data_IF_005187072944
#
_entry.id   IF_005187072944
#
_cell.length_a   1.000
_cell.length_b   1.000
_cell.length_c   1.000
_cell.angle_alpha   90.00
_cell.angle_beta   90.00
_cell.angle_gamma   90.00
#
_symmetry.space_group_name_H-M   'P 1'
#
loop_
_entity.id
_entity.type
_entity.pdbx_description
1 polymer ?
#
# COMPACT_ATOMS: atom_id res chain seq x y z
N UNK A 1 17.10 -17.36 12.21
CA UNK A 1 17.09 -16.16 12.81
C UNK A 1 15.91 -16.90 13.60
N UNK A 2 15.65 -16.40 15.08
CA UNK A 2 14.71 -16.46 15.79
C UNK A 2 13.77 -15.12 16.13
N UNK A 3 12.32 -15.31 15.97
CA UNK A 3 11.51 -14.19 15.72
C UNK A 3 12.12 -13.03 17.22
N UNK A 4 12.83 -13.64 18.63
CA UNK A 4 12.98 -12.46 19.43
C UNK A 4 14.23 -11.74 18.70
N UNK A 5 15.33 -12.54 18.28
CA UNK A 5 16.49 -11.27 17.79
C UNK A 5 16.02 -10.39 16.60
N UNK A 6 15.26 -10.83 15.34
CA UNK A 6 14.45 -9.72 14.66
C UNK A 6 13.89 -8.71 15.76
N UNK A 7 12.85 -8.72 16.78
CA UNK A 7 12.19 -8.15 17.37
C UNK A 7 13.25 -6.90 18.35
N UNK A 8 14.33 -7.84 18.19
CA UNK A 8 15.30 -7.02 18.86
C UNK A 8 16.32 -6.14 18.13
N UNK A 9 16.31 -6.84 16.72
CA UNK A 9 17.06 -5.86 15.68
C UNK A 9 16.25 -4.16 15.58
N UNK A 10 14.61 -4.48 15.68
CA UNK A 10 13.26 -3.22 15.22
C UNK A 10 13.22 -3.03 16.50
N UNK A 11 13.54 -3.00 17.81
CA UNK A 11 13.40 -2.53 18.95
C UNK A 11 11.69 -2.74 19.27
N UNK A 12 10.73 -3.94 18.81
CA UNK A 12 9.67 -3.99 18.79
C UNK A 12 9.16 -5.72 19.56
N UNK A 13 8.32 -5.56 20.13
CA UNK A 13 7.80 -7.25 20.41
C UNK A 13 7.44 -7.99 19.33
N UNK A 14 8.17 -9.49 19.65
CA UNK A 14 7.93 -10.91 18.49
C UNK A 14 6.36 -10.78 18.38
N UNK A 15 5.00 -10.10 19.10
CA UNK A 15 3.97 -10.54 18.36
C UNK A 15 3.34 -9.18 17.47
N UNK A 16 4.39 -7.65 17.33
CA UNK A 16 4.46 -7.03 16.32
C UNK A 16 5.00 -7.82 15.17
N UNK A 17 5.83 -8.90 14.91
CA UNK A 17 6.34 -9.52 13.50
C UNK A 17 5.43 -10.49 13.41
N UNK A 18 5.70 -10.48 11.60
CA UNK A 18 5.21 -11.74 11.01
C UNK A 18 6.04 -12.90 10.18
N UNK A 19 6.38 -13.53 10.06
CA UNK A 19 7.37 -14.24 9.79
C UNK A 19 6.88 -14.26 7.78
N UNK A 20 8.03 -14.14 6.86
CA UNK A 20 7.70 -14.77 5.59
C UNK A 20 8.72 -15.62 5.32
N UNK A 21 8.03 -16.09 4.15
CA UNK A 21 8.92 -17.34 3.02
C UNK A 21 8.62 -17.06 1.82
N UNK A 22 9.04 -16.57 0.53
CA UNK A 22 8.22 -16.02 -0.76
C UNK A 22 9.56 -15.81 -1.62
N UNK A 23 9.46 -16.22 -2.85
CA UNK A 23 9.84 -15.86 -3.77
C UNK A 23 9.85 -14.46 -4.41
N UNK A 24 11.19 -13.61 -4.42
CA UNK A 24 10.99 -12.17 -4.54
C UNK A 24 11.09 -12.43 -6.50
N UNK A 25 9.78 -11.86 -7.00
CA UNK A 25 9.29 -11.74 -8.48
C UNK A 25 10.39 -10.71 -9.22
N UNK A 26 11.05 -10.31 -8.93
CA UNK A 26 11.97 -9.25 -9.73
C UNK A 26 13.42 -9.99 -9.65
N UNK A 27 13.99 -10.39 -8.17
CA UNK A 27 15.25 -11.63 -8.09
C UNK A 27 15.41 -12.50 -8.60
N UNK A 28 13.77 -13.78 -8.80
CA UNK A 28 14.14 -14.75 -8.50
C UNK A 28 14.41 -15.69 -7.49
N UNK A 29 14.72 -15.22 -6.31
CA UNK A 29 15.17 -15.19 -5.06
C UNK A 29 14.48 -15.78 -4.22
N UNK A 30 14.46 -17.14 -3.80
CA UNK A 30 13.79 -17.45 -2.12
C UNK A 30 14.36 -16.56 -1.07
N UNK A 31 13.03 -15.77 -0.60
CA UNK A 31 13.69 -14.78 0.55
C UNK A 31 13.25 -15.50 1.95
N UNK A 32 13.58 -15.00 3.12
CA UNK A 32 12.91 -15.50 4.74
C UNK A 32 13.18 -14.37 5.31
N UNK A 33 12.18 -13.98 5.88
CA UNK A 33 12.24 -12.93 7.04
C UNK A 33 11.00 -12.57 7.96
N UNK A 34 10.98 -11.56 8.42
CA UNK A 34 10.19 -10.92 9.33
C UNK A 34 9.86 -9.35 8.52
N UNK A 35 8.24 -9.45 8.81
CA UNK A 35 7.24 -8.10 8.28
C UNK A 35 6.98 -7.55 9.66
N UNK A 36 6.78 -5.82 10.20
CA UNK A 36 6.93 -5.56 11.14
C UNK A 36 5.37 -4.45 10.96
N UNK A 37 4.70 -5.00 12.00
CA UNK A 37 3.13 -4.61 11.99
C UNK A 37 3.01 -3.49 12.96
N UNK A 38 3.93 -3.08 13.72
CA UNK A 38 3.67 -2.05 14.82
C UNK A 38 3.65 -0.19 13.81
N UNK A 39 2.28 0.47 14.17
CA UNK A 39 1.55 1.13 13.48
C UNK A 39 2.65 2.70 13.73
N UNK A 40 3.46 2.03 13.40
CA UNK A 40 4.56 3.61 13.89
C UNK A 40 5.75 3.75 12.81
N UNK A 41 6.95 4.56 13.01
CA UNK A 41 8.09 4.35 11.68
C UNK A 41 8.50 3.04 11.03
N UNK A 42 8.50 2.72 12.24
CA UNK A 42 8.60 0.79 11.22
C UNK A 42 7.47 -0.28 10.92
N UNK A 43 6.20 0.81 10.58
CA UNK A 43 5.14 -0.11 9.88
C UNK A 43 5.41 -0.52 8.45
N UNK A 44 5.65 -2.00 8.21
CA UNK A 44 6.04 -2.56 7.06
C UNK A 44 7.65 -2.70 6.73
N UNK A 45 8.28 -2.36 7.77
CA UNK A 45 9.69 -3.24 7.91
C UNK A 45 10.20 -4.12 8.20
N UNK A 46 10.91 -4.55 7.26
CA UNK A 46 11.39 -6.06 6.82
C UNK A 46 12.93 -5.99 7.58
N UNK A 47 12.36 -7.42 8.50
CA UNK A 47 14.14 -8.37 8.78
C UNK A 47 14.49 -9.04 7.45
N UNK A 48 15.27 -9.33 6.95
CA UNK A 48 15.96 -10.18 5.81
C UNK A 48 16.98 -10.91 6.62
N UNK A 49 16.72 -12.08 6.98
CA UNK A 49 17.87 -12.93 7.17
C UNK A 49 18.09 -14.64 6.30
N UNK A 50 17.47 -14.25 5.30
CA UNK A 50 17.68 -15.40 4.27
C UNK A 50 17.51 -15.09 3.06
N UNK A 51 18.22 -15.25 1.77
CA UNK A 51 18.04 -14.68 0.26
C UNK A 51 18.68 -16.17 -0.26
N UNK A 52 18.20 -16.90 -0.72
CA UNK A 52 18.86 -18.15 -1.24
C UNK A 52 20.28 -18.49 -0.85
N UNK A 53 19.66 -18.68 0.37
CA UNK A 53 20.58 -19.22 1.50
C UNK A 53 21.13 -18.13 3.08
N UNK A 54 21.37 -18.44 4.20
CA UNK A 54 21.57 -18.17 5.27
C UNK A 54 22.40 -16.27 4.95
N UNK A 55 21.71 -15.45 5.20
CA UNK A 55 22.55 -13.81 5.45
C UNK A 55 22.72 -13.34 6.48
N UNK A 56 23.55 -12.43 6.85
CA UNK A 56 23.71 -11.62 7.55
C UNK A 56 22.34 -10.81 7.50
N UNK A 57 21.72 -10.35 8.62
CA UNK A 57 20.63 -10.01 9.08
C UNK A 57 20.19 -8.32 8.48
N UNK A 58 19.42 -8.09 7.61
CA UNK A 58 19.12 -6.80 7.03
C UNK A 58 17.53 -6.26 7.09
N UNK A 59 17.89 -4.81 7.69
CA UNK A 59 16.87 -4.28 8.30
C UNK A 59 16.59 -3.28 7.04
N UNK A 60 14.88 -3.13 6.63
CA UNK A 60 14.73 -2.77 5.33
C UNK A 60 13.93 -2.04 5.88
N UNK A 61 13.69 -0.66 6.24
CA UNK A 61 12.71 0.39 6.52
C UNK A 61 11.96 1.30 5.31
N UNK A 62 10.49 1.55 5.54
CA UNK A 62 9.61 1.79 4.21
C UNK A 62 8.76 2.53 4.28
N UNK A 63 7.46 2.85 3.85
CA UNK A 63 6.87 3.83 4.32
C UNK A 63 5.87 3.84 6.21
N UNK A 64 5.91 4.85 6.44
CA UNK A 64 5.77 5.24 7.66
C UNK A 64 3.94 5.15 8.13
N UNK A 65 3.41 4.35 9.26
CA UNK A 65 2.22 5.05 9.25
C UNK A 65 2.23 6.87 9.87
N UNK A 66 1.62 7.62 8.66
CA UNK A 66 1.64 8.49 8.91
C UNK A 66 0.51 9.66 9.66
N UNK A 67 0.74 10.49 10.71
CA UNK A 67 -0.17 10.87 11.54
C UNK A 67 -0.36 12.33 11.42
N UNK A 68 -1.94 12.31 11.43
CA UNK A 68 -2.24 14.42 11.58
C UNK A 68 -1.46 15.05 12.66
N UNK A 69 -1.29 15.99 12.78
CA UNK A 69 -1.06 17.09 13.75
C UNK A 69 -2.54 17.62 14.68
N UNK A 70 -3.23 16.22 14.96
CA UNK A 70 -4.07 16.66 15.88
C UNK A 70 -4.57 15.37 16.39
N UNK A 71 -5.43 15.09 17.45
CA UNK A 71 -6.17 13.81 18.03
C UNK A 71 -7.97 14.30 17.19
N UNK A 72 -8.10 12.81 18.14
CA UNK A 72 -9.49 12.76 17.76
C UNK A 72 -10.53 14.02 18.64
N UNK A 73 -9.97 14.77 19.43
CA UNK A 73 -10.28 15.15 20.61
C UNK A 73 -9.88 17.12 20.17
N UNK A 74 -9.85 16.77 18.73
CA UNK A 74 -9.41 18.41 17.96
C UNK A 74 -8.19 18.98 18.82
N UNK A 75 -7.11 18.61 19.36
CA UNK A 75 -5.83 18.89 20.13
C UNK A 75 -5.09 18.96 19.30
N UNK A 76 -4.28 19.94 18.64
CA UNK A 76 -3.36 20.11 17.79
C UNK A 76 -1.89 19.65 18.18
N UNK A 77 -1.02 19.39 17.41
CA UNK A 77 0.25 19.06 17.90
C UNK A 77 1.04 19.19 16.56
N UNK A 78 1.85 20.12 16.75
CA UNK A 78 2.86 19.99 15.61
C UNK A 78 4.29 20.09 16.29
N UNK A 79 5.26 19.33 15.44
CA UNK A 79 6.60 19.33 15.81
C UNK A 79 7.35 21.13 15.65
N UNK A 80 8.33 21.36 16.39
CA UNK A 80 8.79 22.67 15.84
C UNK A 80 9.64 22.06 14.66
N UNK A 81 9.13 23.30 13.58
CA UNK A 81 9.87 23.02 12.07
C UNK A 81 11.09 24.34 11.95
N UNK A 82 12.41 24.12 11.49
CA UNK A 82 13.13 24.56 10.67
C UNK A 82 12.75 25.03 9.40
N UNK A 83 12.06 24.17 8.58
CA UNK A 83 11.35 24.34 7.21
C UNK A 83 10.60 23.62 6.75
N UNK A 84 9.37 24.06 5.83
CA UNK A 84 8.25 22.85 5.78
C UNK A 84 8.37 22.99 4.32
N UNK A 85 7.74 21.79 3.79
CA UNK A 85 7.71 21.27 2.49
C UNK A 85 6.71 20.34 2.16
N UNK A 86 5.56 21.17 1.68
CA UNK A 86 4.19 20.17 1.32
C UNK A 86 4.01 19.57 0.06
N UNK A 87 4.32 18.08 -0.61
CA UNK A 87 3.73 17.67 -1.39
C UNK A 87 2.55 17.15 -1.60
N UNK A 88 2.17 17.18 -2.94
CA UNK A 88 0.72 16.31 -3.11
C UNK A 88 0.28 15.07 -2.36
N UNK A 89 -0.64 14.46 -1.91
CA UNK A 89 -1.00 13.70 -1.53
C UNK A 89 -1.39 12.48 -2.77
N UNK A 90 -0.65 12.12 -3.88
CA UNK A 90 -1.62 11.22 -4.15
C UNK A 90 -2.29 10.28 -3.66
N UNK A 91 -3.26 9.77 -4.24
CA UNK A 91 -4.34 8.97 -3.91
C UNK A 91 -4.17 6.98 -5.09
N UNK A 92 -3.35 6.50 -4.26
CA UNK A 92 -3.38 5.23 -5.18
C UNK A 92 -2.70 4.14 -4.50
N UNK A 93 -1.67 3.21 -4.79
CA UNK A 93 -0.87 2.69 -3.69
C UNK A 93 0.62 2.78 -4.08
N UNK A 94 0.81 2.81 -2.61
CA UNK A 94 2.35 3.22 -2.22
C UNK A 94 3.44 1.65 -2.57
N UNK A 95 4.95 2.24 -3.22
CA UNK A 95 5.33 1.16 -3.84
C UNK A 95 7.00 1.90 -3.32
N UNK A 96 6.89 0.62 -2.27
CA UNK A 96 8.34 0.64 -1.78
C UNK A 96 9.46 -0.44 -2.18
N UNK A 97 10.52 0.86 -3.11
CA UNK A 97 11.61 -0.04 -3.98
C UNK A 97 12.67 0.15 -2.79
N UNK A 98 13.56 -1.21 -3.07
CA UNK A 98 14.48 -1.18 -1.53
C UNK A 98 15.44 -2.43 -2.46
N UNK A 99 16.53 -2.35 -1.50
CA UNK A 99 17.85 -3.70 -2.30
C UNK A 99 18.13 -4.08 -1.06
N UNK A 100 18.56 -5.72 -1.13
CA UNK A 100 19.22 -6.49 -0.14
C UNK A 100 20.09 -7.27 -0.73
N UNK A 101 20.87 -8.01 0.25
CA UNK A 101 21.72 -8.88 -0.50
C UNK A 101 21.80 -10.38 -0.36
N UNK A 102 21.91 -11.21 -1.74
CA UNK A 102 21.45 -12.55 -1.49
C UNK A 102 22.71 -13.46 -0.78
N UNK A 103 22.55 -14.69 -0.93
CA UNK A 103 23.87 -15.49 -0.22
C UNK A 103 25.14 -15.27 -0.97
N UNK A 104 24.58 -15.17 -2.51
CA UNK A 104 25.53 -15.15 -3.86
C UNK A 104 26.70 -13.97 -3.53
N UNK A 105 26.17 -12.49 -2.23
CA UNK A 105 26.64 -11.44 -2.29
C UNK A 105 26.48 -10.77 -3.44
N UNK A 106 25.20 -11.21 -4.14
CA UNK A 106 24.27 -10.03 -4.98
C UNK A 106 23.62 -9.23 -4.60
N UNK A 107 23.07 -8.07 -5.32
CA UNK A 107 22.36 -7.05 -5.07
C UNK A 107 21.48 -6.96 -5.40
N UNK A 108 20.37 -7.19 -5.36
CA UNK A 108 19.19 -7.40 -5.46
C UNK A 108 18.34 -6.18 -5.29
N UNK A 109 17.60 -5.71 -5.86
CA UNK A 109 16.59 -5.05 -6.09
C UNK A 109 14.88 -4.86 -6.05
N UNK A 110 14.63 -5.13 -5.37
CA UNK A 110 12.82 -5.57 -5.16
C UNK A 110 11.91 -3.96 -4.96
N UNK A 111 10.37 -4.49 -4.72
CA UNK A 111 9.86 -3.52 -4.48
C UNK A 111 8.49 -4.47 -3.80
N UNK A 112 7.86 -3.59 -2.79
CA UNK A 112 6.93 -4.24 -1.86
C UNK A 112 6.07 -2.69 -1.26
N UNK A 113 4.45 -3.27 -1.48
CA UNK A 113 3.24 -2.70 -0.51
C UNK A 113 4.06 -2.74 0.80
N UNK A 114 2.88 -1.80 1.51
CA UNK A 114 3.48 -1.28 2.70
C UNK A 114 3.36 -2.90 3.76
N UNK A 115 2.46 -3.76 3.86
CA UNK A 115 2.57 -5.02 4.37
C UNK A 115 2.87 -6.36 4.03
N UNK A 116 3.36 -6.07 2.70
CA UNK A 116 3.86 -7.15 1.77
C UNK A 116 5.03 -7.05 2.02
N UNK A 117 6.56 -8.68 2.09
CA UNK A 117 7.13 -8.32 1.26
C UNK A 117 8.09 -8.14 0.33
N UNK A 118 7.15 -8.62 -0.64
CA UNK A 118 7.45 -8.19 -1.79
C UNK A 118 5.77 -8.14 -3.11
N UNK A 119 6.07 -7.08 -4.08
CA UNK A 119 5.17 -6.68 -4.61
C UNK A 119 4.43 -8.00 -5.85
N UNK A 120 3.19 -7.83 -5.60
CA UNK A 120 2.61 -9.28 -6.42
C UNK A 120 1.28 -8.91 -6.81
N UNK A 121 0.84 -9.70 -8.07
CA UNK A 121 -0.32 -9.53 -8.39
C UNK A 121 -1.40 -9.74 -7.36
N UNK A 122 -2.33 -9.18 -6.49
CA UNK A 122 -3.08 -10.00 -5.87
C UNK A 122 -4.71 -10.10 -5.87
N UNK A 123 -5.10 -10.15 -5.23
CA UNK A 123 -6.92 -9.91 -5.52
C UNK A 123 -7.38 -8.82 -5.45
N UNK A 124 -6.53 -7.61 -4.56
CA UNK A 124 -7.09 -6.23 -4.56
C UNK A 124 -6.28 -5.47 -6.03
N UNK A 125 -5.53 -6.51 -6.92
CA UNK A 125 -5.14 -5.88 -7.82
C UNK A 125 -3.86 -5.94 -8.78
N UNK A 126 -3.74 -6.22 -9.98
CA UNK A 126 -2.27 -6.32 -10.49
C UNK A 126 -1.49 -5.58 -10.03
N UNK A 127 -0.83 -5.15 -8.96
CA UNK A 127 -0.16 -4.49 -8.59
C UNK A 127 1.37 -4.89 -9.43
N UNK A 128 1.79 -5.95 -8.92
CA UNK A 128 3.15 -6.47 -9.85
C UNK A 128 3.20 -6.05 -11.52
N UNK A 129 1.86 -6.40 -12.22
CA UNK A 129 1.97 -6.08 -13.85
C UNK A 129 1.99 -4.73 -14.20
N UNK A 130 1.34 -4.03 -13.47
CA UNK A 130 0.95 -2.19 -13.32
C UNK A 130 2.57 -1.89 -13.45
N UNK A 131 3.20 -2.46 -12.04
CA UNK A 131 4.45 -1.78 -11.87
C UNK A 131 5.65 -1.64 -12.67
N UNK A 132 5.67 -3.30 -13.23
CA UNK A 132 6.41 -3.73 -14.14
C UNK A 132 6.25 -2.70 -15.50
N UNK A 133 5.39 -2.32 -15.64
CA UNK A 133 4.96 -1.58 -16.90
C UNK A 133 5.60 -0.12 -16.67
N UNK A 134 5.43 0.44 -15.26
CA UNK A 134 5.66 1.59 -14.99
C UNK A 134 7.47 1.90 -14.53
N UNK A 135 8.34 0.33 -14.17
CA UNK A 135 9.65 0.75 -14.22
C UNK A 135 9.98 0.70 -15.90
N UNK A 136 9.74 -0.19 -17.16
CA UNK A 136 9.95 0.24 -18.45
C UNK A 136 10.32 2.00 -18.72
N UNK A 137 8.80 2.60 -17.78
CA UNK A 137 8.93 3.96 -18.41
C UNK A 137 9.87 4.84 -17.33
N UNK A 138 10.24 4.09 -16.34
CA UNK A 138 11.04 5.02 -15.43
C UNK A 138 12.55 4.00 -15.00
N UNK A 139 12.98 3.70 -15.96
CA UNK A 139 14.27 3.03 -16.00
C UNK A 139 15.10 3.22 -15.08
N UNK A 140 15.67 4.26 -14.97
CA UNK A 140 16.83 4.76 -13.10
C UNK A 140 16.23 4.14 -12.40
N UNK A 141 14.98 4.03 -11.80
CA UNK A 141 14.49 3.52 -10.38
C UNK A 141 15.23 2.39 -9.61
N UNK A 142 15.41 1.40 -10.65
CA UNK A 142 16.42 -0.10 -10.03
C UNK A 142 17.90 0.91 -10.19
N UNK A 143 18.61 1.45 -10.68
CA UNK A 143 19.69 1.67 -10.97
C UNK A 143 20.17 2.76 -9.48
N UNK A 144 20.01 3.77 -9.56
CA UNK A 144 18.91 4.54 -8.31
C UNK A 144 19.41 3.69 -6.85
N UNK A 145 18.15 3.00 -6.71
CA UNK A 145 18.01 2.54 -5.31
C UNK A 145 19.54 1.74 -5.01
N UNK A 146 20.13 0.79 -6.06
CA UNK A 146 21.45 0.06 -6.10
C UNK A 146 22.49 0.82 -5.87
N UNK A 147 22.49 2.01 -6.23
CA UNK A 147 23.76 2.89 -6.11
C UNK A 147 23.97 3.76 -5.12
N UNK A 148 22.76 4.23 -4.66
CA UNK A 148 22.98 5.03 -3.46
C UNK A 148 22.19 4.32 -2.14
N UNK A 149 21.95 2.68 -2.48
CA UNK A 149 21.48 1.79 -1.17
C UNK A 149 20.53 2.63 -0.37
N UNK A 150 19.86 3.77 -0.81
CA UNK A 150 18.56 4.24 -0.49
C UNK A 150 17.22 3.06 -1.05
N UNK A 151 16.39 3.08 -0.11
CA UNK A 151 15.21 2.70 -0.14
C UNK A 151 14.25 4.18 -0.69
N UNK A 152 13.58 3.60 -1.89
CA UNK A 152 12.75 4.51 -2.52
C UNK A 152 11.53 4.66 -2.50
N UNK A 153 10.23 5.42 -1.76
CA UNK A 153 8.88 5.12 -1.97
C UNK A 153 8.51 6.00 -2.88
N UNK A 154 7.40 5.41 -3.53
CA UNK A 154 6.32 5.83 -4.90
C UNK A 154 4.81 5.75 -4.64
N UNK A 155 4.58 6.81 -5.37
CA UNK A 155 2.80 6.42 -5.35
C UNK A 155 2.54 5.83 -6.57
N UNK A 156 2.01 4.51 -6.99
CA UNK A 156 1.31 4.10 -8.30
C UNK A 156 0.13 4.76 -8.18
N UNK A 157 -0.20 5.48 -9.38
CA UNK A 157 -1.29 5.82 -9.59
C UNK A 157 -1.89 6.32 -11.17
N UNK A 158 -3.60 6.78 -10.92
CA UNK A 158 -4.31 6.68 -12.30
C UNK A 158 -5.71 5.96 -12.21
N UNK A 159 -6.26 6.20 -13.69
CA UNK A 159 -7.22 5.38 -13.42
C UNK A 159 -7.33 4.07 -13.62
N UNK A 160 -6.24 3.27 -13.78
CA UNK A 160 -6.04 1.85 -14.13
C UNK A 160 -5.86 1.43 -11.99
N UNK A 161 -5.26 2.87 -11.59
CA UNK A 161 -5.25 1.71 -9.76
C UNK A 161 -6.03 3.09 -9.26
N UNK A 162 -7.35 2.33 -9.20
CA UNK A 162 -8.14 3.72 -8.84
C UNK A 162 -8.62 3.41 -7.25
N UNK A 163 -8.53 4.67 -6.44
CA UNK A 163 -8.88 4.62 -5.32
C UNK A 163 -10.25 5.67 -5.50
N UNK A 164 -10.02 6.81 -4.78
CA UNK A 164 -10.96 7.64 -4.70
C UNK A 164 -10.75 8.88 -5.12
N UNK A 165 -9.80 9.04 -5.62
CA UNK A 165 -9.20 10.04 -6.75
C UNK A 165 -9.11 9.81 -8.36
N UNK A 166 -10.83 10.12 -9.46
CA UNK A 166 -10.33 10.11 -10.50
C UNK A 166 -9.66 10.83 -10.96
N UNK A 167 -8.32 9.93 -11.91
CA UNK A 167 -7.30 10.48 -12.54
C UNK A 167 -7.33 10.40 -13.66
N UNK A 168 -7.04 11.62 -14.59
CA UNK A 168 -6.95 11.39 -15.80
C UNK A 168 -5.83 10.68 -16.81
N UNK A 169 -5.11 10.33 -15.68
CA UNK A 169 -3.79 9.80 -16.73
C UNK A 169 -4.01 8.20 -16.01
N UNK A 170 -4.11 7.13 -16.77
CA UNK A 170 -3.79 5.83 -16.86
C UNK A 170 -3.62 4.98 -16.19
N UNK A 171 -1.90 5.45 -15.58
CA UNK A 171 -0.92 4.88 -14.78
C UNK A 171 0.16 6.11 -14.60
N UNK A 172 0.70 6.01 -13.19
CA UNK A 172 1.60 6.86 -13.51
C UNK A 172 2.30 6.62 -12.02
N UNK A 173 3.53 6.49 -11.84
CA UNK A 173 4.50 6.82 -10.92
C UNK A 173 4.91 7.77 -10.13
N UNK A 174 5.31 8.38 -9.38
CA UNK A 174 5.19 9.25 -8.77
C UNK A 174 6.53 9.40 -7.03
N UNK A 175 7.71 9.85 -7.65
CA UNK A 175 8.38 9.58 -6.37
C UNK A 175 8.28 10.65 -5.18
N UNK A 176 7.86 9.49 -3.93
CA UNK A 176 7.52 10.54 -2.64
C UNK A 176 8.70 10.62 -1.91
N UNK A 177 9.57 9.88 -1.15
CA UNK A 177 10.79 10.27 -0.70
C UNK A 177 11.74 8.80 -0.61
N UNK A 178 13.21 9.16 0.25
CA UNK A 178 13.76 8.01 0.09
C UNK A 178 13.74 7.67 1.99
N UNK A 179 14.09 6.75 2.36
CA UNK A 179 14.31 6.00 3.72
C UNK A 179 16.12 5.39 3.81
N UNK A 180 16.69 5.89 4.81
CA UNK A 180 17.82 5.86 4.76
C UNK A 180 18.59 4.37 5.54
N UNK A 181 19.09 3.90 5.49
CA UNK A 181 19.54 2.54 6.30
C UNK A 181 18.97 2.49 8.05
N UNK A 182 18.76 3.62 8.76
CA UNK A 182 18.40 3.74 9.91
C UNK A 182 17.11 4.35 10.15
N UNK A 183 16.33 4.14 9.11
CA UNK A 183 15.16 4.58 8.56
C UNK A 183 14.39 5.70 8.94
N UNK A 184 15.86 6.83 8.89
CA UNK A 184 15.15 8.40 8.38
C UNK A 184 14.79 8.79 6.61
N UNK A 185 13.11 9.33 7.09
CA UNK A 185 13.13 9.86 5.81
C UNK A 185 13.42 11.21 4.55
N UNK A 186 13.83 11.11 3.60
CA UNK A 186 14.31 12.34 3.03
C UNK A 186 13.10 12.88 2.45
N UNK A 187 13.15 13.75 2.35
CA UNK A 187 11.95 14.66 0.66
C UNK A 187 12.70 14.42 -0.59
N UNK A 188 12.29 14.71 -1.18
CA UNK A 188 12.92 15.36 -2.80
C UNK A 188 14.01 16.05 -2.81
N UNK A 189 13.26 17.26 -2.19
CA UNK A 189 14.29 18.50 -2.05
C UNK A 189 15.88 17.86 -1.15
N UNK A 190 15.90 17.36 -0.30
CA UNK A 190 16.54 16.61 0.15
C UNK A 190 18.07 15.97 -0.74
N UNK A 191 17.98 15.17 -1.47
CA UNK A 191 18.26 14.28 -2.78
C UNK A 191 19.24 15.03 -3.59
N UNK A 192 20.06 14.86 -4.01
CA UNK A 192 20.69 15.70 -5.03
C UNK A 192 20.11 14.88 -6.27
N UNK A 193 19.31 13.87 -6.39
CA UNK A 193 18.54 13.76 -7.23
C UNK A 193 17.41 12.67 -7.41
N UNK A 194 16.51 12.49 -8.08
CA UNK A 194 15.70 11.43 -8.16
C UNK A 194 15.04 10.50 -8.95
N UNK A 195 14.83 9.60 -8.62
CA UNK A 195 14.67 8.30 -8.82
C UNK A 195 13.59 8.39 -10.60
N UNK A 196 12.33 9.44 -10.33
CA UNK A 196 11.64 9.38 -11.16
C UNK A 196 10.99 11.11 -10.54
N UNK A 197 9.73 11.13 -11.60
CA UNK A 197 9.43 12.57 -11.10
C UNK A 197 8.39 12.19 -9.88
N UNK A 198 9.07 13.26 -8.69
CA UNK A 198 8.54 13.65 -7.77
C UNK A 198 6.85 14.52 -7.71
N UNK A 199 6.14 13.69 -6.67
CA UNK A 199 4.92 14.31 -6.44
C UNK A 199 4.59 15.59 -6.11
N UNK A 200 3.97 16.32 -6.92
CA UNK A 200 4.46 17.80 -6.90
C UNK A 200 4.28 18.47 -5.93
N UNK A 201 5.29 19.51 -5.85
CA UNK A 201 5.36 20.43 -4.64
C UNK A 201 4.77 21.54 -4.27
N UNK A 202 3.33 21.70 -2.73
CA UNK A 202 2.52 22.50 -3.42
C UNK A 202 2.85 23.65 -2.31
N UNK A 203 3.52 23.75 -1.46
CA UNK A 203 4.31 24.91 -0.26
C UNK A 203 5.76 24.27 0.11
N UNK A 204 6.63 25.65 0.35
CA UNK A 204 7.36 25.57 0.78
C UNK A 204 7.87 27.04 1.40
N UNK A 205 8.43 26.48 2.77
CA UNK A 205 8.33 27.51 3.59
C UNK A 205 9.80 27.77 4.75
N UNK A 206 10.43 29.04 4.51
CA UNK A 206 11.77 28.96 5.18
C UNK A 206 11.14 29.65 6.79
N UNK A 207 11.30 28.86 7.92
CA UNK A 207 11.19 29.18 9.27
C UNK A 207 9.46 29.40 9.42
N UNK A 208 8.65 28.31 9.31
CA UNK A 208 7.09 29.01 9.64
C UNK A 208 6.75 29.02 10.73
N UNK A 209 6.81 30.09 11.37
CA UNK A 209 5.78 30.71 12.41
C UNK A 209 4.51 30.04 12.96
N UNK A 210 3.27 30.23 11.88
CA UNK A 210 2.45 28.99 12.37
C UNK A 210 2.21 28.26 11.50
N UNK A 211 2.75 26.80 11.85
CA UNK A 211 1.64 25.65 10.98
C UNK A 211 0.24 25.48 11.08
N UNK A 212 0.08 25.64 12.12
CA UNK A 212 -1.63 25.57 12.04
C UNK A 212 -2.23 26.20 10.88
N UNK A 213 -1.98 28.08 11.47
CA UNK A 213 -2.93 28.62 10.05
C UNK A 213 -2.44 28.19 8.51
N UNK A 214 -0.99 27.70 8.32
CA UNK A 214 -0.65 27.62 6.95
C UNK A 214 -1.40 25.83 6.69
N UNK A 215 -1.40 25.12 7.68
CA UNK A 215 -2.49 23.69 7.47
C UNK A 215 -4.06 23.88 7.21
N UNK A 216 -4.44 24.88 7.68
CA UNK A 216 -5.71 24.92 7.78
C UNK A 216 -6.01 25.78 6.33
N UNK A 217 -5.23 26.77 6.03
CA UNK A 217 -5.71 27.54 4.63
C UNK A 217 -5.00 26.27 3.89
N UNK A 218 -4.53 25.77 4.01
CA UNK A 218 -4.06 24.19 2.92
C UNK A 218 -5.30 23.85 2.56
N UNK A 219 -5.86 23.60 3.70
CA UNK A 219 -6.84 22.37 3.60
C UNK A 219 -7.90 22.90 3.19
N UNK A 220 -8.41 24.09 3.39
CA UNK A 220 -8.99 24.78 2.90
C UNK A 220 -9.27 24.96 1.57
N UNK A 221 -8.38 25.31 0.76
CA UNK A 221 -7.73 25.48 -0.81
C UNK A 221 -8.05 24.40 -1.25
N UNK A 222 -7.45 23.31 -0.87
CA UNK A 222 -7.41 21.77 -1.34
C UNK A 222 -9.20 21.43 -1.19
N UNK A 223 -9.80 21.91 -0.11
CA UNK A 223 -11.30 21.39 -0.09
C UNK A 223 -11.86 21.99 -1.21
N UNK A 224 -11.75 23.24 -1.38
CA UNK A 224 -12.48 24.09 -2.75
C UNK A 224 -12.09 23.61 -4.22
N UNK A 225 -11.47 22.78 -4.43
CA UNK A 225 -10.92 22.30 -5.60
C UNK A 225 -11.14 21.09 -5.78
N UNK A 226 -11.90 20.37 -4.74
CA UNK A 226 -12.51 19.43 -5.07
C UNK A 226 -13.95 19.42 -5.66
N UNK A 227 -14.08 18.06 -6.34
CA UNK A 227 -15.71 18.10 -7.21
C UNK A 227 -16.07 16.89 -7.32
N UNK A 228 -17.28 16.36 -6.85
CA UNK A 228 -17.36 14.84 -7.08
C UNK A 228 -17.93 14.74 -8.64
N UNK A 229 -17.43 13.50 -8.69
CA UNK A 229 -17.89 12.57 -9.90
C UNK A 229 -18.70 11.28 -10.15
N UNK A 230 -18.96 10.57 -11.43
CA UNK A 230 -19.78 9.62 -11.42
C UNK A 230 -19.44 8.46 -11.01
N UNK A 231 -17.62 8.92 -11.10
CA UNK A 231 -16.62 7.92 -10.31
C UNK A 231 -16.12 8.26 -9.50
N UNK A 232 -16.32 9.35 -8.35
CA UNK A 232 -15.34 9.34 -7.25
C UNK A 232 -15.23 11.36 -7.02
N UNK A 233 -13.69 11.42 -6.94
CA UNK A 233 -13.81 12.76 -6.39
C UNK A 233 -12.64 13.87 -7.58
N UNK A 234 -12.64 14.54 -8.11
CA UNK A 234 -11.38 15.20 -8.88
C UNK A 234 -10.91 16.00 -8.41
N UNK A 235 -10.22 15.80 -8.31
CA UNK A 235 -8.75 16.90 -7.67
C UNK A 235 -7.82 16.34 -6.94
N UNK A 236 -7.52 17.13 -5.64
CA UNK A 236 -6.67 16.44 -4.94
C UNK A 236 -6.74 15.94 -3.36
N UNK A 237 -6.64 14.91 -2.95
CA UNK A 237 -6.92 13.97 -1.66
C UNK A 237 -6.42 14.88 -0.76
N UNK A 238 -4.92 15.51 -0.98
CA UNK A 238 -4.42 16.48 0.44
C UNK A 238 -3.36 16.54 0.03
N UNK A 239 -2.31 16.58 1.40
CA UNK A 239 -1.03 17.05 1.10
C UNK A 239 -0.07 16.26 2.01
N UNK A 240 0.95 15.95 1.63
CA UNK A 240 1.91 15.20 2.78
C UNK A 240 3.01 16.49 3.19
N UNK A 241 2.79 16.64 4.50
CA UNK A 241 4.18 17.90 5.36
C UNK A 241 4.96 17.12 5.71
N UNK A 242 6.49 17.54 5.16
CA UNK A 242 7.52 17.10 5.54
C UNK A 242 7.73 18.42 6.58
N UNK A 243 7.97 17.92 7.53
CA UNK A 243 9.18 19.25 8.66
C UNK A 243 10.48 18.77 8.80
N UNK A 244 10.70 19.60 8.50
CA UNK A 244 12.55 19.40 9.29
C UNK A 244 12.55 20.25 10.21
N UNK A 245 13.09 19.04 11.58
CA UNK A 245 13.43 19.90 13.04
C UNK A 245 14.37 20.84 13.34
N UNK A 246 14.69 21.10 13.86
CA UNK A 246 16.10 22.12 14.18
C UNK A 246 16.76 21.16 14.62
N UNK A 247 16.89 19.93 14.87
CA UNK A 247 17.99 18.63 14.88
C UNK A 247 18.09 18.28 13.88
N UNK A 248 17.58 18.61 12.61
CA UNK A 248 18.26 17.79 11.29
C UNK A 248 17.34 16.82 10.58
N UNK A 249 16.37 16.51 11.46
CA UNK A 249 15.53 15.09 11.34
C UNK A 249 14.27 15.73 10.44
N UNK A 250 13.89 14.84 9.23
CA UNK A 250 12.07 15.60 8.80
C UNK A 250 11.22 14.30 9.84
N UNK A 251 9.99 15.34 9.80
CA UNK A 251 8.84 14.62 10.31
C UNK A 251 7.53 14.94 9.03
N UNK A 252 6.87 13.42 9.43
CA UNK A 252 6.02 13.44 8.24
C UNK A 252 4.84 13.53 8.49
N UNK A 253 3.86 14.56 8.44
CA UNK A 253 2.23 14.81 8.57
C UNK A 253 1.43 14.48 7.18
N UNK A 254 0.00 14.08 7.94
CA UNK A 254 -0.63 14.22 6.08
C UNK A 254 -1.61 14.55 6.42
N UNK A 255 -2.06 15.82 5.59
CA UNK A 255 -3.39 16.60 5.31
C UNK A 255 -4.23 16.33 4.60
N UNK A 256 -5.40 15.90 5.16
CA UNK A 256 -6.38 15.80 4.19
C UNK A 256 -7.70 16.95 3.68
N UNK A 257 -8.57 16.93 2.68
CA UNK A 257 -8.79 18.45 2.41
C UNK A 257 -10.24 17.96 3.49
N UNK A 258 -11.02 18.58 4.18
CA UNK A 258 -12.19 18.35 4.78
C UNK A 258 -13.06 17.33 4.27
N UNK A 259 -13.39 17.75 3.11
CA UNK A 259 -14.40 16.53 2.16
C UNK A 259 -14.15 15.07 2.92
N UNK A 260 -12.91 14.61 2.09
CA UNK A 260 -12.01 13.75 2.24
C UNK A 260 -12.03 13.09 3.83
N UNK A 261 -11.65 13.80 4.72
CA UNK A 261 -11.73 13.81 5.93
C UNK A 261 -12.84 13.20 6.27
N UNK A 262 -13.81 14.10 5.93
CA UNK A 262 -15.29 13.41 6.21
C UNK A 262 -15.83 12.03 5.74
N UNK A 263 -15.46 12.06 4.74
CA UNK A 263 -15.36 10.53 3.88
C UNK A 263 -14.97 9.19 5.15
N UNK A 264 -13.38 9.56 4.96
CA UNK A 264 -12.51 8.56 5.91
C UNK A 264 -13.20 8.41 7.40
N UNK A 265 -13.61 9.70 8.19
CA UNK A 265 -14.11 9.69 9.47
C UNK A 265 -15.41 9.22 9.60
N UNK A 266 -16.18 9.70 8.33
CA UNK A 266 -18.06 8.60 8.40
C UNK A 266 -17.81 7.25 8.63
N UNK A 267 -16.67 6.83 7.34
CA UNK A 267 -16.32 5.33 7.82
C UNK A 267 -15.49 5.01 8.89
N UNK A 268 -14.90 6.32 9.54
CA UNK A 268 -14.18 5.85 10.69
C UNK A 268 -14.89 5.90 12.25
N UNK A 269 -16.24 6.63 11.98
CA UNK A 269 -17.20 6.60 13.16
C UNK A 269 -17.85 5.25 13.41
N UNK A 270 -18.28 4.19 12.51
CA UNK A 270 -18.74 2.84 12.55
C UNK A 270 -17.74 2.35 11.65
N UNK A 271 -16.93 0.76 11.47
CA UNK A 271 -16.57 -0.18 11.06
C UNK A 271 -17.14 -0.07 9.54
N UNK A 272 -17.32 0.00 8.55
CA UNK A 272 -18.08 0.01 6.89
C UNK A 272 -17.65 -1.62 6.56
N UNK A 273 -18.57 -1.77 5.77
CA UNK A 273 -18.53 -3.47 5.48
C UNK A 273 -17.43 -3.37 4.32
N UNK A 274 -17.33 -2.18 3.35
CA UNK A 274 -15.84 -2.44 2.71
C UNK A 274 -14.70 -2.34 3.39
N UNK A 275 -14.39 -1.40 4.81
CA UNK A 275 -13.64 -1.54 5.56
C UNK A 275 -13.27 -3.37 5.96
N UNK A 276 -14.54 -3.86 6.82
CA UNK A 276 -14.37 -5.42 6.49
C UNK A 276 -13.83 -6.10 5.63
N UNK A 277 -14.71 -5.94 4.59
CA UNK A 277 -14.48 -6.51 2.92
C UNK A 277 -13.02 -6.32 2.65
N UNK A 278 -11.99 -4.85 2.97
CA UNK A 278 -11.18 -5.11 2.71
C UNK A 278 -10.10 -5.79 3.50
N UNK A 279 -10.48 -5.45 5.07
CA UNK A 279 -9.57 -6.64 6.24
C UNK A 279 -9.95 -8.45 5.52
N UNK A 280 -10.85 -8.82 4.91
CA UNK A 280 -11.22 -10.43 4.31
C UNK A 280 -10.17 -10.09 3.75
N UNK A 281 -9.74 -9.28 2.55
CA UNK A 281 -9.05 -9.69 1.16
C UNK A 281 -7.51 -10.02 1.82
N UNK A 282 -7.76 -8.54 2.84
CA UNK A 282 -5.84 -8.52 3.75
C UNK A 282 -5.44 -10.76 4.26
N UNK A 283 -6.94 -10.67 5.06
CA UNK A 283 -6.31 -11.91 5.64
C UNK A 283 -6.54 -13.19 5.18
N UNK A 284 -7.39 -13.16 3.84
CA UNK A 284 -6.56 -14.45 2.62
C UNK A 284 -5.18 -14.03 2.58
N UNK A 285 -4.63 -12.88 2.17
CA UNK A 285 -3.37 -13.10 1.45
C UNK A 285 -2.69 -13.56 2.69
N UNK A 286 -3.21 -13.03 4.21
CA UNK A 286 -1.77 -13.79 5.10
C UNK A 286 -2.18 -15.17 5.62
N UNK A 287 -2.69 -15.40 5.13
CA UNK A 287 -2.99 -17.02 4.73
C UNK A 287 -4.76 -17.90 5.15
N UNK A 288 -5.44 -17.27 5.87
CA UNK A 288 -6.63 -17.72 6.24
C UNK A 288 -7.82 -16.46 6.08
N UNK A 289 -9.09 -16.88 5.91
CA UNK A 289 -9.85 -15.83 5.72
C UNK A 289 -10.88 -16.47 7.47
N UNK A 290 -10.74 -15.63 8.11
CA UNK A 290 -11.59 -16.44 9.89
C UNK A 290 -11.53 -14.40 10.50
N UNK A 291 -12.67 -14.74 10.94
CA UNK A 291 -13.53 -13.89 11.45
C UNK A 291 -12.18 -13.22 12.59
N UNK A 292 -11.89 -13.94 13.26
CA UNK A 292 -10.62 -13.55 14.12
C UNK A 292 -9.10 -12.80 13.55
N UNK A 293 -8.81 -13.14 12.36
CA UNK A 293 -7.99 -12.48 11.29
C UNK A 293 -8.52 -11.06 11.01
N UNK A 294 -10.02 -11.10 10.48
CA UNK A 294 -10.31 -9.68 10.38
C UNK A 294 -10.45 -8.99 11.57
N UNK A 295 -10.74 -9.14 12.57
CA UNK A 295 -10.58 -8.19 13.65
C UNK A 295 -9.39 -7.86 13.99
N UNK A 296 -8.30 -8.74 13.91
CA UNK A 296 -6.94 -8.14 14.69
C UNK A 296 -6.41 -7.26 13.47
N UNK A 297 -6.84 -7.14 12.09
CA UNK A 297 -6.58 -6.51 11.06
C UNK A 297 -7.78 -4.59 11.32
N UNK A 298 -8.62 -5.10 12.01
CA UNK A 298 -9.30 -4.04 12.20
C UNK A 298 -8.85 -3.14 13.03
N UNK A 299 -8.58 -3.89 14.49
CA UNK A 299 -7.60 -2.90 15.32
C UNK A 299 -6.59 -2.23 14.84
N UNK A 300 -5.78 -2.31 13.91
CA UNK A 300 -5.08 -1.49 13.26
C UNK A 300 -5.55 0.00 13.28
N UNK A 301 -6.66 0.17 13.33
CA UNK A 301 -7.34 1.73 12.41
C UNK A 301 -8.59 1.71 13.34
N UNK A 302 -9.48 1.00 14.47
CA UNK A 302 -10.25 1.06 15.05
C UNK A 302 -9.84 1.02 16.60
N UNK A 303 -10.89 0.80 17.50
CA UNK A 303 -10.22 0.41 18.88
C UNK A 303 -11.30 -0.78 19.33
N UNK A 304 -10.86 -1.41 20.25
CA UNK A 304 -11.62 -2.54 20.43
C UNK A 304 -12.84 -2.67 20.79
N UNK A 305 -13.53 -1.75 21.41
CA UNK A 305 -15.15 -1.82 21.77
C UNK A 305 -15.88 -1.10 20.48
N UNK A 306 -15.49 -0.62 19.29
CA UNK A 306 -15.79 -0.65 17.93
C UNK A 306 -16.10 -1.57 17.25
N UNK A 307 -14.78 -2.39 16.99
CA UNK A 307 -14.36 -3.78 16.85
C UNK A 307 -15.39 -4.73 17.28
N UNK A 308 -15.65 -4.73 18.51
CA UNK A 308 -16.71 -5.24 18.83
C UNK A 308 -17.74 -5.31 19.05
N UNK A 309 -18.36 -3.86 18.91
CA UNK A 309 -19.67 -3.79 18.41
C UNK A 309 -19.97 -3.76 17.05
N UNK A 310 -18.68 -4.16 16.06
CA UNK A 310 -19.27 -4.39 15.03
C UNK A 310 -19.27 -6.19 14.16
N UNK A 311 -19.09 -6.84 15.32
CA UNK A 311 -19.12 -8.26 14.94
C UNK A 311 -19.93 -8.97 14.29
N UNK A 312 -21.50 -8.40 14.22
CA UNK A 312 -22.43 -9.43 13.47
C UNK A 312 -21.74 -8.86 11.81
N UNK A 313 -21.53 -7.73 11.94
CA UNK A 313 -21.43 -7.04 10.45
C UNK A 313 -20.06 -7.98 9.32
N UNK A 314 -18.92 -8.18 10.94
CA UNK A 314 -17.61 -8.88 10.41
C UNK A 314 -18.23 -9.92 9.86
N UNK A 315 -18.40 -11.09 10.96
CA UNK A 315 -19.32 -12.23 10.47
C UNK A 315 -19.53 -12.29 8.89
N UNK A 316 -21.07 -11.70 8.74
CA UNK A 316 -21.53 -11.59 7.87
C UNK A 316 -21.09 -11.43 6.29
N UNK A 317 -20.04 -10.34 6.46
CA UNK A 317 -19.17 -10.10 5.13
C UNK A 317 -17.94 -11.42 5.09
N UNK A 318 -17.27 -11.61 6.05
CA UNK A 318 -16.40 -13.08 6.16
C UNK A 318 -17.43 -13.75 5.08
N UNK A 319 -18.35 -14.07 5.84
CA UNK A 319 -18.86 -15.22 5.12
C UNK A 319 -19.09 -15.05 3.62
N UNK A 320 -20.06 -13.78 3.26
CA UNK A 320 -19.97 -13.61 1.99
C UNK A 320 -18.55 -13.46 1.00
N UNK A 321 -17.49 -13.06 1.73
CA UNK A 321 -16.64 -13.27 0.76
C UNK A 321 -16.05 -14.35 0.93
N UNK A 322 -15.89 -15.60 1.93
CA UNK A 322 -15.83 -17.11 1.54
C UNK A 322 -16.72 -17.41 0.35
N UNK A 323 -17.85 -17.50 0.72
CA UNK A 323 -19.04 -17.94 -0.46
C UNK A 323 -18.16 -17.04 -2.08
N UNK A 324 -17.77 -15.36 -2.18
CA UNK A 324 -17.53 -15.55 -3.29
C UNK A 324 -16.30 -15.72 -3.60
N UNK A 325 -15.57 -16.43 -2.60
CA UNK A 325 -13.38 -17.13 -2.95
C UNK A 325 -13.84 -18.45 -3.43
N UNK A 326 -15.01 -19.49 -2.76
CA UNK A 326 -15.49 -20.53 -3.33
C UNK A 326 -15.96 -20.89 -5.09
N UNK A 327 -16.50 -19.84 -4.74
CA UNK A 327 -17.35 -19.89 -6.29
C UNK A 327 -16.00 -19.01 -7.49
N UNK A 328 -15.26 -18.14 -7.11
CA UNK A 328 -13.78 -17.85 -7.86
C UNK A 328 -13.28 -19.39 -8.49
N UNK A 329 -13.15 -19.77 -7.16
CA UNK A 329 -11.99 -21.14 -7.19
C UNK A 329 -12.17 -22.44 -7.85
N UNK A 330 -14.09 -22.18 -8.20
CA UNK A 330 -14.57 -23.10 -9.07
C UNK A 330 -14.66 -23.13 -10.40
N UNK A 331 -14.92 -21.81 -10.67
CA UNK A 331 -14.82 -20.71 -11.87
C UNK A 331 -13.34 -21.14 -12.77
N UNK A 332 -12.47 -20.89 -11.29
CA UNK A 332 -11.21 -20.97 -11.97
C UNK A 332 -10.73 -22.25 -12.39
N UNK A 333 -11.14 -23.48 -11.61
CA UNK A 333 -10.99 -24.65 -11.92
C UNK A 333 -11.68 -25.58 -13.25
N UNK A 334 -12.62 -25.23 -12.99
CA UNK A 334 -13.40 -25.60 -14.54
C UNK A 334 -12.72 -24.87 -15.83
N UNK A 335 -12.08 -23.77 -15.29
CA UNK A 335 -11.65 -22.74 -16.79
C UNK A 335 -10.57 -23.78 -17.05
N UNK A 336 -9.35 -23.59 -16.00
CA UNK A 336 -8.05 -24.93 -16.38
C UNK A 336 -8.21 -25.97 -16.59
N UNK A 337 -9.42 -26.79 -16.83
CA UNK A 337 -9.61 -28.27 -16.93
C UNK A 337 -9.86 -27.99 -18.66
N UNK A 338 -10.22 -26.83 -19.27
CA UNK A 338 -10.64 -27.05 -20.59
C UNK A 338 -9.54 -26.97 -21.32
N UNK A 339 -8.32 -26.68 -20.80
CA UNK A 339 -6.86 -26.64 -21.49
C UNK A 339 -6.46 -25.55 -22.57
N UNK A 340 -8.14 -24.69 -22.67
CA UNK A 340 -8.10 -23.09 -23.64
C UNK A 340 -7.97 -22.23 -23.04
N UNK A 341 -7.32 -20.79 -23.72
CA UNK A 341 -7.42 -19.34 -23.29
C UNK A 341 -8.39 -18.94 -24.02
N UNK A 342 -9.07 -17.84 -23.28
CA UNK A 342 -10.07 -16.77 -23.56
C UNK A 342 -9.35 -15.96 -24.34
N UNK A 343 -8.10 -15.39 -24.61
CA UNK A 343 -7.24 -15.04 -25.74
C UNK A 343 -7.85 -15.57 -27.00
N UNK A 344 -7.71 -17.17 -27.20
CA UNK A 344 -7.43 -17.59 -28.34
C UNK A 344 -8.55 -17.98 -28.74
N UNK A 345 -9.55 -18.57 -27.93
CA UNK A 345 -11.21 -19.32 -28.14
C UNK A 345 -12.00 -18.64 -27.19
N UNK A 346 -12.03 -17.32 -27.53
CA UNK A 346 -13.28 -16.80 -26.44
C UNK A 346 -14.84 -17.16 -26.64
N UNK A 347 -15.33 -17.55 -27.41
CA UNK A 347 -16.19 -18.80 -28.41
C UNK A 347 -16.36 -19.77 -27.36
N UNK A 348 -15.50 -20.63 -27.74
CA UNK A 348 -16.11 -21.83 -27.04
C UNK A 348 -15.85 -22.23 -25.55
N UNK A 349 -14.62 -21.22 -24.95
CA UNK A 349 -14.57 -21.23 -23.43
C UNK A 349 -15.83 -20.67 -23.08
N UNK A 350 -16.58 -19.35 -23.21
CA UNK A 350 -17.71 -19.35 -22.92
C UNK A 350 -18.46 -19.98 -23.14
N UNK A 351 -18.74 -21.03 -24.10
CA UNK A 351 -19.91 -22.17 -24.37
C UNK A 351 -19.41 -23.45 -23.22
N UNK A 352 -18.56 -23.39 -23.30
CA UNK A 352 -18.17 -24.82 -22.32
C UNK A 352 -18.69 -24.67 -20.93
N UNK A 353 -18.00 -23.46 -20.08
CA UNK A 353 -18.53 -22.80 -18.86
C UNK A 353 -20.02 -22.50 -18.96
N UNK A 354 -20.74 -22.20 -19.77
CA UNK A 354 -21.55 -21.96 -19.70
C UNK A 354 -22.86 -23.55 -19.71
N UNK A 355 -22.46 -24.45 -20.12
CA UNK A 355 -22.70 -25.97 -19.33
C UNK A 355 -23.01 -25.96 -18.05
N UNK A 356 -21.84 -25.37 -17.35
CA UNK A 356 -21.19 -26.09 -16.10
C UNK A 356 -22.40 -24.89 -15.19
N UNK A 357 -22.15 -23.03 -15.37
CA UNK A 357 -22.92 -22.10 -15.09
C UNK A 357 -23.82 -21.45 -14.95
N UNK A 358 -24.83 -21.38 -14.28
CA UNK A 358 -25.76 -20.84 -14.74
C UNK A 358 -25.78 -19.44 -15.56
N UNK A 359 -26.57 -19.84 -16.73
CA UNK A 359 -26.66 -18.27 -17.38
C UNK A 359 -26.74 -16.68 -17.18
N UNK A 360 -27.13 -16.28 -15.54
CA UNK A 360 -27.57 -15.45 -14.99
C UNK A 360 -26.03 -14.87 -14.02
N UNK A 361 -25.01 -16.39 -14.29
CA UNK A 361 -23.89 -15.76 -13.59
C UNK A 361 -22.52 -15.50 -14.94
N UNK A 362 -23.28 -16.16 -16.23
CA UNK A 362 -22.05 -16.30 -17.20
C UNK A 362 -21.21 -14.51 -16.91
N UNK A 363 -21.84 -13.54 -17.10
CA UNK A 363 -21.17 -12.07 -17.04
C UNK A 363 -19.95 -12.13 -16.15
N UNK A 364 -20.35 -12.78 -14.64
CA UNK A 364 -19.39 -12.83 -13.19
C UNK A 364 -18.52 -14.03 -13.55
N UNK A 365 -18.77 -15.00 -14.16
CA UNK A 365 -18.09 -16.16 -14.69
C UNK A 365 -16.64 -15.57 -15.63
N UNK A 366 -17.24 -14.95 -16.87
CA UNK A 366 -16.45 -14.17 -18.18
C UNK A 366 -15.62 -13.40 -16.99
N UNK A 367 -16.26 -12.17 -16.33
CA UNK A 367 -14.97 -11.87 -15.73
C UNK A 367 -14.02 -12.14 -14.91
N UNK A 368 -14.52 -13.23 -14.08
CA UNK A 368 -13.21 -13.78 -13.38
C UNK A 368 -12.09 -14.45 -14.08
N UNK A 369 -12.54 -14.80 -15.37
CA UNK A 369 -11.68 -16.00 -16.53
C UNK A 369 -11.17 -14.71 -17.25
N UNK A 370 -11.38 -13.44 -17.26
CA UNK A 370 -10.95 -12.47 -18.35
C UNK A 370 -9.60 -11.66 -17.13
N UNK A 371 -9.87 -11.36 -15.99
CA UNK A 371 -9.26 -10.71 -14.94
C UNK A 371 -7.98 -12.35 -14.39
N UNK A 372 -7.98 -13.81 -14.65
CA UNK A 372 -7.49 -14.31 -14.45
C UNK A 372 -6.16 -14.81 -15.50
N UNK A 373 -6.49 -13.79 -17.04
CA UNK A 373 -5.90 -13.95 -17.99
C UNK A 373 -5.03 -12.45 -18.09
N UNK A 374 -5.58 -11.59 -17.21
CA UNK A 374 -4.95 -10.30 -17.22
C UNK A 374 -5.62 -9.41 -18.56
N UNK A 375 -6.94 -9.42 -18.92
CA UNK A 375 -7.59 -9.22 -20.15
C UNK A 375 -8.14 -7.67 -19.49
N UNK A 376 -8.49 -7.42 -18.76
CA UNK A 376 -9.42 -6.06 -17.64
C UNK A 376 -8.08 -5.91 -17.07
#
# INVERSE_FOLDING_TARGET
MQIGEAAGLLGVQPRELRPFRETDPFGGVEVAGYICRRPDHRYGALVIYHADGPTDAQVIYGTPKMGYPFDRAGRWVFPPAARLEAYEKLDGTNVLAFSYRAASGKTVVSYKTRLMPFLGDRRMGSFLAMWRRLLGENPGIEGWVRETGLSASFEMYGSANRHLIDYRVPLAAAFLFAVTADGKHLPPSALPSTPARPAPLLLAASSPSDLRSLYEQQREEMGRQLRETDEGLAGMEGAVWYLLTPGGTWRLLKLKAPQVEEIHFAEGAHISREAVRHACYRAMEDGALTVQAVEQLLLEDWEEPEVRASAALIERVVAEVEREEAFRQEVLAAYRSLGLRLQDDRGGVMRTLSGRFPKAMMRRVYRIVADHEGLL
#
